data_IF_719383485629
#
_entry.id   IF_719383485629
#
_cell.length_a   1.000
_cell.length_b   1.000
_cell.length_c   1.000
_cell.angle_alpha   90.00
_cell.angle_beta   90.00
_cell.angle_gamma   90.00
#
_symmetry.space_group_name_H-M   'P 1'
#
loop_
_entity.id
_entity.type
_entity.pdbx_description
1 polymer ?
#
# COMPACT_ATOMS: atom_id res chain seq x y z
N UNK A 1 9.41 5.69 -13.98
CA UNK A 1 10.26 4.51 -13.74
C UNK A 1 11.02 4.38 -14.48
N UNK A 2 11.26 5.27 -15.76
CA UNK A 2 12.23 5.27 -16.52
C UNK A 2 13.73 6.10 -15.85
N UNK A 3 14.79 6.34 -15.85
CA UNK A 3 15.74 6.97 -15.71
C UNK A 3 16.05 8.07 -16.56
N UNK A 4 17.38 8.89 -16.17
CA UNK A 4 18.06 9.91 -17.52
C UNK A 4 18.25 8.91 -18.51
N UNK A 5 18.94 8.11 -18.60
CA UNK A 5 19.16 6.88 -19.57
C UNK A 5 17.76 6.58 -20.48
N UNK A 6 17.18 6.64 -21.39
CA UNK A 6 15.97 6.50 -21.71
C UNK A 6 16.06 4.46 -22.23
N UNK A 7 16.75 3.81 -22.12
CA UNK A 7 16.57 2.56 -21.99
C UNK A 7 17.11 2.25 -20.54
N UNK A 8 17.23 2.85 -19.85
CA UNK A 8 17.21 2.30 -18.35
C UNK A 8 15.85 2.55 -17.14
N UNK A 9 15.60 1.52 -16.65
CA UNK A 9 14.86 1.90 -15.34
C UNK A 9 15.33 1.28 -14.08
N UNK A 10 14.00 1.84 -13.38
CA UNK A 10 14.68 1.91 -11.94
C UNK A 10 13.35 1.27 -10.98
N UNK A 11 13.03 0.37 -10.54
CA UNK A 11 11.56 0.39 -9.16
C UNK A 11 12.47 -0.36 -7.76
N UNK A 12 11.12 -0.94 -7.44
CA UNK A 12 11.73 -1.05 -5.99
C UNK A 12 12.46 0.09 -4.94
N UNK A 13 13.06 -0.48 -3.73
CA UNK A 13 13.65 0.16 -2.57
C UNK A 13 14.72 1.40 -3.22
N UNK A 14 14.87 1.14 -4.56
CA UNK A 14 16.18 1.97 -5.08
C UNK A 14 15.70 3.38 -5.55
N UNK A 15 14.30 3.53 -5.98
CA UNK A 15 13.80 4.71 -6.49
C UNK A 15 12.77 5.15 -5.22
N UNK A 16 12.91 4.72 -3.81
CA UNK A 16 12.39 5.48 -2.77
C UNK A 16 10.95 4.51 -1.98
N UNK A 17 10.10 5.56 -1.22
CA UNK A 17 9.40 4.88 -0.58
C UNK A 17 8.13 5.03 -1.13
N UNK A 18 6.85 4.04 -1.37
CA UNK A 18 6.86 3.09 0.16
C UNK A 18 7.62 1.78 -0.32
N UNK A 19 8.68 1.51 0.62
CA UNK A 19 9.48 0.11 0.53
C UNK A 19 9.17 -1.02 0.64
N UNK A 20 8.12 -1.43 0.19
CA UNK A 20 6.84 -2.56 0.31
C UNK A 20 7.72 -3.63 -0.73
N UNK A 21 7.64 -5.06 -0.52
CA UNK A 21 7.78 -6.42 -1.35
C UNK A 21 6.54 -5.84 -2.83
N UNK A 22 5.35 -6.13 -2.33
CA UNK A 22 4.31 -5.93 -3.25
C UNK A 22 4.74 -4.59 -3.87
N UNK A 23 4.11 -3.60 -3.31
CA UNK A 23 4.73 -2.14 -4.38
C UNK A 23 6.42 -2.15 -5.35
N UNK A 24 7.42 -2.93 -5.12
CA UNK A 24 8.35 -2.98 -5.75
C UNK A 24 8.13 -4.32 -7.42
N UNK A 25 6.94 -5.03 -6.75
CA UNK A 25 6.57 -5.53 -8.11
C UNK A 25 5.78 -5.00 -9.08
N UNK A 26 4.71 -4.19 -8.56
CA UNK A 26 4.07 -3.27 -9.24
C UNK A 26 4.54 -2.50 -10.05
N UNK A 27 5.63 -1.40 -9.52
CA UNK A 27 6.59 -0.83 -9.86
C UNK A 27 7.44 -1.16 -10.88
N UNK A 28 7.73 -2.50 -10.93
CA UNK A 28 8.71 -3.23 -12.05
C UNK A 28 7.99 -3.51 -13.10
N UNK A 29 6.53 -4.13 -12.46
CA UNK A 29 5.29 -4.29 -13.80
C UNK A 29 5.06 -3.34 -14.43
N UNK A 30 5.00 -1.84 -13.94
CA UNK A 30 4.97 -0.84 -14.21
C UNK A 30 5.93 -0.31 -15.45
N UNK A 31 7.27 -0.80 -15.13
CA UNK A 31 8.36 -0.37 -15.65
C UNK A 31 8.70 -0.70 -17.18
N UNK A 32 8.23 -2.15 -16.99
CA UNK A 32 8.31 -3.23 -18.00
C UNK A 32 7.39 -2.72 -19.00
N UNK A 33 6.03 -2.68 -18.65
CA UNK A 33 4.77 -2.41 -19.53
C UNK A 33 5.03 -0.89 -20.61
N UNK A 34 5.72 -0.08 -19.32
CA UNK A 34 6.20 1.34 -20.23
C UNK A 34 7.10 0.78 -21.44
N UNK A 35 8.01 -0.54 -20.89
CA UNK A 35 9.36 -0.14 -21.73
C UNK A 35 8.86 -1.01 -23.08
N UNK A 36 7.44 -1.87 -23.05
CA UNK A 36 7.67 -2.76 -24.41
C UNK A 36 5.93 -1.77 -24.97
N UNK A 37 5.17 -0.65 -24.60
CA UNK A 37 4.55 -0.30 -25.06
C UNK A 37 3.21 -0.70 -24.61
N UNK A 38 2.97 -1.79 -23.42
CA UNK A 38 1.74 -2.41 -22.91
C UNK A 38 1.06 -1.39 -22.09
N UNK A 39 -0.28 -1.05 -22.63
CA UNK A 39 -1.45 -0.73 -21.88
C UNK A 39 -1.24 -0.95 -19.86
N UNK A 40 -1.47 0.27 -19.15
CA UNK A 40 -1.68 -0.58 -17.86
C UNK A 40 -2.80 0.12 -17.13
N UNK A 41 -3.39 -0.40 -16.50
CA UNK A 41 -4.39 -0.11 -15.33
C UNK A 41 -3.84 1.33 -14.47
N UNK A 42 -4.80 2.09 -13.96
CA UNK A 42 -4.37 3.11 -13.30
C UNK A 42 -3.67 2.63 -12.01
N UNK A 43 -2.46 3.14 -11.64
CA UNK A 43 -1.91 3.09 -10.20
C UNK A 43 -3.17 3.07 -9.14
N UNK A 44 -2.93 2.16 -8.03
CA UNK A 44 -3.82 2.42 -7.01
C UNK A 44 -3.86 3.40 -6.34
N UNK A 45 -4.75 4.08 -5.44
CA UNK A 45 -4.86 5.62 -4.94
C UNK A 45 -4.33 4.87 -3.63
N UNK A 46 -4.34 3.63 -3.33
CA UNK A 46 -3.42 3.27 -1.87
C UNK A 46 -2.62 2.12 -1.68
N UNK A 47 -1.87 1.76 -0.75
CA UNK A 47 -0.94 0.86 -0.62
C UNK A 47 -1.02 0.10 0.92
N UNK A 48 -1.74 -1.05 1.35
CA UNK A 48 -1.93 -1.84 2.72
C UNK A 48 -0.87 -2.07 2.93
N UNK A 49 -0.31 -1.60 4.13
CA UNK A 49 0.69 -1.71 4.87
C UNK A 49 0.78 -3.10 5.98
N UNK A 50 1.16 -4.15 6.48
CA UNK A 50 1.17 -5.17 7.27
C UNK A 50 1.96 -5.17 7.88
N UNK A 51 2.20 -5.35 9.98
CA UNK A 51 3.26 -5.51 10.27
C UNK A 51 2.84 -7.11 10.96
N UNK A 52 3.59 -8.03 10.95
CA UNK A 52 3.13 -9.33 10.98
C UNK A 52 3.66 -9.83 12.45
N UNK A 53 3.86 -9.04 13.11
CA UNK A 53 3.54 -9.38 14.81
C UNK A 53 2.43 -10.16 15.55
N UNK A 54 2.53 -10.28 16.59
CA UNK A 54 1.61 -10.84 17.16
C UNK A 54 0.60 -10.20 18.38
N UNK A 55 -0.71 -9.31 18.29
CA UNK A 55 -1.20 -9.48 17.15
C UNK A 55 -0.90 -8.99 15.79
N UNK A 56 -1.24 -9.24 14.72
CA UNK A 56 -0.84 -8.63 13.48
C UNK A 56 -1.51 -7.60 13.57
N UNK A 57 -1.06 -6.41 12.49
CA UNK A 57 -1.26 -5.29 12.52
C UNK A 57 -1.22 -4.87 10.71
N UNK A 58 -2.32 -4.27 10.30
CA UNK A 58 -2.76 -3.78 9.39
C UNK A 58 -3.58 -2.60 9.03
N UNK A 59 -2.75 -1.51 8.02
CA UNK A 59 -3.74 -0.40 7.40
C UNK A 59 -3.46 -0.30 6.04
N UNK A 60 -4.72 0.47 5.91
CA UNK A 60 -4.96 0.69 4.60
C UNK A 60 -5.73 2.42 4.33
N UNK A 61 -5.32 3.54 3.02
CA UNK A 61 -5.68 4.35 3.02
C UNK A 61 -5.57 5.50 3.71
N UNK A 62 -6.40 6.49 4.44
CA UNK A 62 -5.92 7.84 4.98
C UNK A 62 -5.78 7.38 6.84
N UNK A 63 -5.20 8.21 7.90
CA UNK A 63 -5.21 7.93 9.25
C UNK A 63 -6.80 8.76 9.76
N UNK A 64 -6.79 8.86 10.76
CA UNK A 64 -7.81 9.94 11.14
C UNK A 64 -6.67 11.17 11.40
N UNK A 65 -5.59 11.35 11.10
CA UNK A 65 -4.57 12.17 11.97
C UNK A 65 -4.47 13.09 10.42
N UNK A 66 -3.90 11.85 9.18
CA UNK A 66 -4.41 13.06 7.40
C UNK A 66 -5.58 13.31 7.61
N UNK A 67 -6.91 12.86 8.14
CA UNK A 67 -7.88 13.39 7.49
C UNK A 67 -8.36 15.10 8.42
N UNK A 68 -7.38 14.57 9.60
CA UNK A 68 -7.95 15.64 10.27
C UNK A 68 -7.30 17.03 9.78
N UNK A 69 -5.88 16.98 9.68
CA UNK A 69 -5.05 17.46 8.84
C UNK A 69 -5.46 18.53 7.54
N UNK A 70 -6.50 17.49 6.55
CA UNK A 70 -6.56 17.78 5.55
C UNK A 70 -8.20 18.76 5.96
N UNK A 71 -8.27 19.07 6.83
CA UNK A 71 -9.65 19.03 7.05
C UNK A 71 -10.91 18.77 7.29
N UNK A 72 -10.80 17.60 6.75
CA UNK A 72 -12.36 16.44 6.32
C UNK A 72 -12.66 15.88 7.58
N UNK A 73 -14.53 16.04 7.22
CA UNK A 73 -15.40 15.48 7.91
C UNK A 73 -15.24 14.12 7.94
N UNK A 74 -15.42 13.14 9.28
CA UNK A 74 -14.96 11.69 9.21
C UNK A 74 -15.68 11.08 10.70
N UNK A 75 -16.27 9.71 10.19
CA UNK A 75 -16.81 9.23 11.30
C UNK A 75 -15.82 7.68 11.84
N UNK A 76 -16.00 7.43 13.00
CA UNK A 76 -15.29 6.07 13.25
C UNK A 76 -16.19 5.30 13.63
N UNK A 77 -15.68 3.80 13.20
CA UNK A 77 -16.31 2.64 13.53
C UNK A 77 -15.27 2.04 14.04
N UNK A 78 -15.35 1.15 15.03
CA UNK A 78 -14.46 0.34 15.48
C UNK A 78 -15.59 -0.69 16.29
N UNK A 79 -15.25 -2.50 16.13
CA UNK A 79 -15.04 -3.68 16.34
C UNK A 79 -13.96 -4.52 17.01
N UNK A 80 -14.15 -4.78 17.84
CA UNK A 80 -13.67 -5.58 18.79
C UNK A 80 -13.08 -7.12 18.91
N UNK A 81 -12.18 -7.64 18.52
CA UNK A 81 -11.92 -8.94 18.12
C UNK A 81 -12.99 -9.38 19.21
N UNK A 82 -12.68 -9.75 20.70
CA UNK A 82 -13.56 -10.19 21.79
C UNK A 82 -15.00 -9.91 21.77
N UNK A 83 -15.57 -9.27 20.84
CA UNK A 83 -16.58 -9.23 21.00
C UNK A 83 -17.26 -9.90 19.43
N UNK A 84 -16.31 -10.86 19.06
CA UNK A 84 -16.52 -12.07 17.60
C UNK A 84 -16.63 -12.78 18.29
N UNK A 85 -17.90 -14.13 17.42
CA UNK A 85 -17.33 -15.36 18.21
C UNK A 85 -16.55 -16.09 17.69
N UNK A 86 -15.59 -15.36 16.60
CA UNK A 86 -14.37 -16.51 16.19
C UNK A 86 -13.05 -15.79 16.89
N UNK A 87 -12.95 -14.98 17.60
CA UNK A 87 -12.24 -13.99 18.45
C UNK A 87 -11.79 -14.92 19.46
N UNK A 88 -13.33 -15.51 19.98
CA UNK A 88 -13.54 -15.83 21.47
C UNK A 88 -12.57 -17.70 21.12
N UNK A 89 -13.20 -17.95 20.29
CA UNK A 89 -12.35 -19.25 19.52
C UNK A 89 -10.79 -19.61 19.10
N UNK A 90 -10.36 -18.54 18.46
CA UNK A 90 -9.09 -18.04 18.42
C UNK A 90 -8.11 -18.11 19.40
N UNK A 91 -8.30 -17.85 21.25
CA UNK A 91 -7.74 -17.41 21.93
C UNK A 91 -7.23 -15.21 22.13
#
# INVERSE_FOLDING_TARGET
FRTSAPNIYAAGDVIGFPSLASTSMEQGRVAACHAFGVPLPPPPETFPYGIYAVPEISTVGQSEEQVRESGGAYEVGVARFRETSRGHIMG
#
